data_IF_523409210350
#
_entry.id   IF_523409210350
#
_cell.length_a   1.000
_cell.length_b   1.000
_cell.length_c   1.000
_cell.angle_alpha   90.00
_cell.angle_beta   90.00
_cell.angle_gamma   90.00
#
_symmetry.space_group_name_H-M   'P 1'
#
loop_
_entity.id
_entity.type
_entity.pdbx_description
1 polymer ?
#
# COMPACT_ATOMS: atom_id res chain seq x y z
N UNK A 1 64.43 11.01 13.62
CA UNK A 1 65.37 10.48 14.56
C UNK A 1 65.07 11.00 15.91
N UNK A 2 64.94 9.61 16.92
CA UNK A 2 64.68 9.49 18.48
C UNK A 2 64.29 9.83 19.12
N UNK A 3 63.58 9.35 19.87
CA UNK A 3 63.92 8.27 21.05
C UNK A 3 62.72 7.97 21.90
N UNK A 4 62.74 6.59 22.09
CA UNK A 4 62.74 5.96 23.95
C UNK A 4 62.26 6.57 24.97
N UNK A 5 61.02 6.38 25.65
CA UNK A 5 61.41 5.55 27.11
C UNK A 5 59.96 5.47 27.64
N UNK A 6 60.40 4.16 28.00
CA UNK A 6 59.23 2.93 28.87
C UNK A 6 59.36 3.74 30.56
N UNK A 7 58.69 3.56 31.31
CA UNK A 7 59.44 2.85 32.53
C UNK A 7 58.37 1.19 33.15
N UNK A 8 59.34 0.50 33.04
CA UNK A 8 59.04 -0.90 34.32
C UNK A 8 57.87 -0.87 35.05
N UNK A 9 57.65 -1.75 35.85
CA UNK A 9 57.31 -2.77 36.88
C UNK A 9 57.14 -4.08 37.02
N UNK A 10 57.88 -4.63 37.06
CA UNK A 10 58.15 -5.88 37.90
C UNK A 10 57.78 -7.21 37.50
N UNK A 11 58.70 -8.44 37.07
CA UNK A 11 58.62 -9.65 37.03
C UNK A 11 58.46 -10.32 38.47
N UNK A 12 57.81 -11.57 38.76
CA UNK A 12 57.87 -13.26 39.20
C UNK A 12 57.43 -13.87 38.62
N UNK A 13 58.40 -14.95 38.50
CA UNK A 13 57.92 -16.59 37.93
C UNK A 13 58.01 -17.51 38.97
N UNK A 14 57.52 -18.55 38.35
CA UNK A 14 56.42 -19.64 37.61
C UNK A 14 55.92 -20.44 38.06
N UNK A 15 54.71 -21.23 37.77
CA UNK A 15 54.35 -22.61 38.02
C UNK A 15 53.99 -22.94 36.96
N UNK A 16 54.11 -24.54 36.91
CA UNK A 16 54.55 -25.55 35.84
C UNK A 16 53.11 -25.83 35.35
N UNK A 17 52.12 -25.45 34.23
CA UNK A 17 51.97 -26.98 33.72
C UNK A 17 51.16 -26.90 32.25
N UNK A 18 51.86 -27.39 31.18
CA UNK A 18 51.25 -28.41 29.98
C UNK A 18 51.20 -27.37 28.95
N UNK A 19 51.60 -27.60 28.07
CA UNK A 19 51.37 -27.61 26.29
C UNK A 19 50.13 -28.22 25.84
N UNK A 20 49.23 -27.67 24.82
CA UNK A 20 48.71 -27.77 24.30
C UNK A 20 48.52 -27.19 23.19
N UNK A 21 49.52 -26.93 22.03
CA UNK A 21 49.22 -26.15 20.38
C UNK A 21 48.65 -27.20 19.48
N UNK A 22 46.80 -26.50 19.87
CA UNK A 22 45.88 -27.21 18.61
C UNK A 22 46.21 -25.85 17.37
N UNK A 23 46.77 -25.84 16.69
CA UNK A 23 47.11 -25.09 15.25
C UNK A 23 45.87 -25.34 14.50
N UNK A 24 45.02 -24.31 15.23
CA UNK A 24 43.75 -23.53 13.90
C UNK A 24 44.12 -23.50 12.36
N UNK A 25 44.01 -24.01 11.28
CA UNK A 25 44.08 -23.55 10.12
C UNK A 25 42.57 -23.02 9.52
N UNK A 26 42.07 -21.75 9.06
CA UNK A 26 41.10 -21.24 8.76
C UNK A 26 42.09 -21.36 7.29
N UNK A 27 41.91 -21.53 5.90
CA UNK A 27 41.44 -21.06 4.74
C UNK A 27 39.85 -20.29 4.51
N UNK A 28 39.94 -19.71 4.36
CA UNK A 28 39.06 -18.80 3.73
C UNK A 28 38.89 -18.63 2.63
N UNK A 29 38.02 -19.12 1.45
CA UNK A 29 38.03 -19.58 0.07
C UNK A 29 36.69 -18.66 -0.41
N UNK A 30 36.48 -17.75 -1.42
CA UNK A 30 35.56 -16.80 -2.13
C UNK A 30 35.36 -17.18 -3.49
N UNK A 31 34.07 -17.09 -3.32
CA UNK A 31 33.35 -18.08 -4.66
C UNK A 31 32.74 -16.67 -5.12
N UNK A 32 33.24 -16.27 -6.37
CA UNK A 32 32.72 -14.56 -6.91
C UNK A 32 31.69 -15.27 -8.35
N UNK A 33 30.64 -15.24 -8.01
CA UNK A 33 29.71 -14.92 -8.97
C UNK A 33 28.55 -14.11 -9.19
N UNK A 34 29.05 -13.24 -9.98
CA UNK A 34 28.16 -11.77 -9.83
C UNK A 34 27.62 -10.75 -8.78
N UNK A 35 27.45 -9.58 -8.95
CA UNK A 35 27.14 -8.25 -7.95
C UNK A 35 26.07 -8.43 -7.14
N UNK A 36 26.06 -8.90 -6.33
CA UNK A 36 25.10 -8.50 -4.91
C UNK A 36 25.46 -9.36 -3.88
N UNK A 37 25.43 -10.92 -3.99
CA UNK A 37 25.71 -12.08 -2.52
C UNK A 37 26.95 -12.52 -2.33
N UNK A 38 27.84 -11.78 -1.54
CA UNK A 38 28.80 -12.43 -1.47
C UNK A 38 28.05 -13.21 0.36
N UNK A 39 28.50 -14.87 -0.27
CA UNK A 39 28.65 -16.10 0.72
C UNK A 39 29.69 -16.33 1.47
N UNK A 40 30.05 -15.69 2.92
CA UNK A 40 30.83 -16.57 3.11
C UNK A 40 30.33 -17.71 4.07
N UNK A 41 31.57 -18.81 3.37
CA UNK A 41 31.81 -20.11 4.19
C UNK A 41 32.64 -20.74 4.19
N UNK A 42 32.52 -21.04 6.01
CA UNK A 42 33.92 -21.41 6.49
C UNK A 42 33.82 -22.68 6.84
N UNK A 43 35.13 -23.72 6.15
CA UNK A 43 35.21 -24.66 6.78
C UNK A 43 35.80 -24.93 8.17
N UNK A 44 34.93 -25.77 9.26
CA UNK A 44 35.79 -25.94 10.65
C UNK A 44 36.56 -27.62 10.67
N UNK A 45 37.08 -28.16 10.84
CA UNK A 45 37.63 -29.48 10.67
C UNK A 45 37.98 -29.05 12.72
N UNK A 46 37.40 -30.21 12.97
CA UNK A 46 37.41 -30.81 14.56
C UNK A 46 37.81 -32.03 14.37
N UNK A 47 39.24 -32.56 14.41
CA UNK A 47 39.59 -33.58 14.95
C UNK A 47 39.25 -34.14 15.89
N UNK A 48 38.73 -35.53 16.49
CA UNK A 48 38.32 -35.75 17.61
C UNK A 48 39.79 -36.69 17.91
N UNK A 49 40.24 -36.80 19.30
CA UNK A 49 41.15 -37.62 19.72
C UNK A 49 40.86 -38.84 19.68
N UNK A 50 40.07 -39.85 19.06
CA UNK A 50 39.60 -41.32 19.49
C UNK A 50 39.87 -42.21 18.08
N UNK A 51 40.13 -43.12 18.30
CA UNK A 51 40.40 -44.15 17.21
C UNK A 51 39.01 -44.79 16.92
N UNK A 52 38.31 -44.21 15.64
CA UNK A 52 37.70 -44.98 14.48
C UNK A 52 37.23 -43.95 13.49
N UNK A 53 37.28 -44.37 12.45
CA UNK A 53 37.05 -43.72 11.28
C UNK A 53 35.94 -42.91 11.04
N UNK A 54 35.51 -41.78 11.01
CA UNK A 54 34.49 -40.85 9.77
C UNK A 54 35.03 -39.54 10.68
N UNK A 55 35.07 -38.73 9.96
CA UNK A 55 35.52 -37.05 9.30
C UNK A 55 33.68 -36.85 9.34
N UNK A 56 33.19 -36.04 9.88
CA UNK A 56 32.12 -35.65 10.03
C UNK A 56 32.17 -33.77 9.38
N UNK A 57 32.22 -33.69 8.27
CA UNK A 57 32.16 -32.21 7.58
C UNK A 57 30.54 -31.69 7.98
N UNK A 58 30.95 -30.61 8.86
CA UNK A 58 29.79 -29.61 8.93
C UNK A 58 29.92 -28.16 8.15
N UNK A 59 29.45 -28.41 7.08
CA UNK A 59 29.33 -26.74 6.39
C UNK A 59 28.61 -25.72 7.20
N UNK A 60 29.01 -24.83 7.64
CA UNK A 60 27.93 -23.57 8.28
C UNK A 60 27.93 -22.29 7.38
N UNK A 61 27.30 -22.21 6.72
CA UNK A 61 26.76 -21.05 6.01
C UNK A 61 25.83 -19.97 6.65
N UNK A 62 26.73 -19.03 7.13
CA UNK A 62 26.28 -18.09 7.84
C UNK A 62 25.88 -16.99 6.54
N UNK A 63 24.41 -16.33 6.59
CA UNK A 63 23.93 -15.17 5.46
C UNK A 63 24.48 -14.04 6.84
N UNK A 64 25.87 -13.61 5.99
CA UNK A 64 26.37 -11.97 6.41
C UNK A 64 25.28 -11.40 5.81
N UNK A 65 24.09 -10.82 6.13
CA UNK A 65 23.77 -9.39 6.42
C UNK A 65 24.92 -8.16 5.96
N UNK A 66 25.42 -8.37 4.94
CA UNK A 66 26.03 -6.78 5.50
C UNK A 66 25.43 -5.83 6.04
N UNK A 67 25.43 -5.85 7.13
CA UNK A 67 24.58 -4.01 7.82
C UNK A 67 25.68 -3.14 7.14
N UNK A 68 24.62 -2.42 6.07
CA UNK A 68 24.87 -1.31 5.80
C UNK A 68 24.64 -0.31 6.96
N UNK A 69 25.51 0.36 7.83
CA UNK A 69 25.20 1.30 8.59
C UNK A 69 24.27 2.29 8.20
N UNK A 70 22.63 2.12 7.98
CA UNK A 70 22.04 2.41 7.73
C UNK A 70 21.68 3.55 8.93
N UNK A 71 22.04 4.26 8.65
CA UNK A 71 21.24 5.73 9.67
C UNK A 71 20.27 6.10 9.08
N UNK A 72 19.05 5.77 9.66
CA UNK A 72 17.95 5.96 9.74
C UNK A 72 17.69 7.95 9.00
N UNK A 73 17.10 7.32 7.96
CA UNK A 73 16.80 8.28 6.71
C UNK A 73 15.23 7.16 6.47
N UNK A 74 14.17 7.23 7.02
CA UNK A 74 12.74 6.99 6.85
C UNK A 74 12.53 7.37 5.62
N UNK A 75 13.14 6.99 4.16
CA UNK A 75 12.75 7.54 3.23
C UNK A 75 10.72 7.94 2.80
N UNK A 76 10.43 8.55 1.92
CA UNK A 76 9.09 9.46 1.80
C UNK A 76 8.01 8.02 1.99
N UNK A 77 8.52 6.76 1.60
CA UNK A 77 7.04 5.78 1.76
C UNK A 77 7.48 4.60 3.23
N UNK A 78 6.48 4.26 3.98
CA UNK A 78 6.79 3.32 4.44
C UNK A 78 6.30 1.91 4.41
N UNK A 79 5.89 1.35 2.75
CA UNK A 79 5.01 0.80 2.43
C UNK A 79 5.90 -0.50 2.50
N UNK A 80 6.33 -1.03 3.12
CA UNK A 80 6.94 -2.89 3.16
C UNK A 80 7.20 -3.49 1.32
N UNK A 81 8.24 -3.96 1.61
CA UNK A 81 8.27 -5.10 0.37
C UNK A 81 8.00 -6.60 0.28
N UNK A 82 6.96 -6.62 1.40
CA UNK A 82 6.04 -8.26 1.11
C UNK A 82 4.82 -7.47 1.58
N UNK A 83 4.28 -7.83 0.18
CA UNK A 83 2.45 -8.18 -0.19
C UNK A 83 2.11 -9.47 0.12
N UNK A 84 0.46 -8.83 0.74
CA UNK A 84 -0.09 -10.58 0.84
C UNK A 84 -0.15 -10.74 -1.08
N UNK A 85 -0.35 -10.10 -1.93
CA UNK A 85 -0.71 -10.64 -3.40
C UNK A 85 0.82 -10.49 -4.39
N UNK A 86 1.39 -11.24 -4.24
CA UNK A 86 2.79 -11.35 -5.04
C UNK A 86 2.37 -12.03 -6.65
N UNK A 87 2.84 -11.04 -7.65
CA UNK A 87 3.29 -11.79 -8.93
C UNK A 87 2.29 -12.20 -9.92
N UNK A 88 1.31 -13.57 -9.41
CA UNK A 88 0.54 -14.06 -10.37
C UNK A 88 -0.96 -13.67 -10.10
N UNK A 89 -1.11 -14.01 -8.47
CA UNK A 89 -2.43 -13.52 -7.69
C UNK A 89 -2.73 -12.25 -7.95
N UNK A 90 -2.07 -11.33 -8.00
CA UNK A 90 -2.58 -10.02 -8.00
C UNK A 90 -3.48 -9.51 -9.52
N UNK A 91 -2.48 -10.05 -10.26
CA UNK A 91 -3.38 -9.40 -11.89
C UNK A 91 -4.35 -10.17 -12.12
N UNK A 92 -4.81 -11.73 -11.93
CA UNK A 92 -6.10 -12.69 -11.43
C UNK A 92 -7.14 -11.60 -10.91
N UNK A 93 -6.48 -11.40 -9.43
CA UNK A 93 -7.51 -11.21 -8.68
C UNK A 93 -8.01 -9.46 -8.92
N UNK A 94 -7.39 -8.84 -9.59
CA UNK A 94 -7.97 -7.35 -9.97
C UNK A 94 -8.97 -7.46 -11.21
N UNK A 95 -8.42 -8.87 -12.06
CA UNK A 95 -9.35 -9.05 -13.18
C UNK A 95 -10.64 -9.44 -12.56
N UNK A 96 -10.28 -10.40 -11.96
CA UNK A 96 -11.94 -10.99 -11.40
C UNK A 96 -12.64 -9.98 -10.68
N UNK A 97 -11.96 -9.08 -9.66
CA UNK A 97 -12.42 -8.00 -8.87
C UNK A 97 -13.47 -7.01 -10.33
N UNK A 98 -12.73 -6.83 -11.25
CA UNK A 98 -13.08 -5.88 -12.19
C UNK A 98 -14.68 -6.09 -13.26
N UNK A 99 -13.80 -7.87 -13.59
CA UNK A 99 -15.30 -8.43 -14.69
C UNK A 99 -15.97 -8.87 -13.67
N UNK A 100 -16.16 -8.98 -12.69
CA UNK A 100 -16.81 -9.99 -11.84
C UNK A 100 -17.99 -9.37 -10.78
N UNK A 101 -17.40 -8.43 -9.46
CA UNK A 101 -17.70 -7.61 -9.42
C UNK A 101 -17.61 -6.05 -9.91
N UNK A 102 -16.76 -5.23 -9.94
CA UNK A 102 -17.33 -3.95 -10.55
C UNK A 102 -17.55 -3.49 -11.54
N UNK A 103 -17.43 -3.98 -12.60
CA UNK A 103 -18.44 -4.01 -14.08
C UNK A 103 -19.70 -4.43 -13.79
N UNK A 104 -20.09 -5.43 -13.14
CA UNK A 104 -21.49 -6.00 -13.18
C UNK A 104 -22.11 -5.29 -12.38
N UNK A 105 -21.99 -4.55 -10.91
CA UNK A 105 -22.39 -4.05 -9.58
C UNK A 105 -22.41 -2.60 -10.26
N UNK A 106 -21.00 -1.95 -10.87
CA UNK A 106 -21.22 -0.27 -10.93
C UNK A 106 -22.27 0.09 -11.84
N UNK A 107 -22.10 -0.86 -12.74
CA UNK A 107 -22.58 -0.87 -14.40
C UNK A 107 -23.98 -1.35 -14.53
N UNK A 108 -24.33 -2.39 -14.32
CA UNK A 108 -25.10 -3.37 -14.65
C UNK A 108 -26.28 -3.44 -13.97
N UNK A 109 -25.53 -3.20 -12.60
CA UNK A 109 -26.22 -3.44 -11.03
C UNK A 109 -27.83 -2.77 -11.28
N UNK A 110 -28.03 -1.29 -11.37
CA UNK A 110 -29.17 -0.72 -11.71
C UNK A 110 -30.22 -1.65 -13.04
N UNK A 111 -29.71 -2.08 -13.92
CA UNK A 111 -30.19 -2.45 -14.92
C UNK A 111 -30.92 -3.51 -14.63
N UNK A 112 -30.38 -4.49 -13.35
CA UNK A 112 -30.81 -5.65 -12.70
C UNK A 112 -31.90 -5.07 -11.54
N UNK A 113 -31.86 -4.68 -11.12
CA UNK A 113 -32.92 -3.81 -9.83
C UNK A 113 -34.49 -3.21 -10.83
N UNK A 114 -34.00 -2.54 -11.94
CA UNK A 114 -35.46 -2.17 -12.97
C UNK A 114 -35.87 -3.68 -13.33
N UNK A 115 -35.18 -4.57 -13.89
CA UNK A 115 -35.96 -5.66 -14.62
C UNK A 115 -36.33 -6.23 -13.37
N UNK A 116 -36.21 -6.44 -12.24
CA UNK A 116 -36.66 -6.93 -10.86
C UNK A 116 -37.72 -5.99 -10.04
N UNK A 117 -37.91 -4.87 -10.74
CA UNK A 117 -38.91 -4.06 -10.23
C UNK A 117 -40.01 -3.80 -11.42
N UNK A 118 -39.27 -4.70 -12.25
CA UNK A 118 -40.41 -4.55 -13.71
C UNK A 118 -40.93 -2.57 -14.02
N UNK A 119 -40.00 -2.05 -13.49
CA UNK A 119 -40.35 -0.29 -13.89
C UNK A 119 -39.14 0.23 -15.23
N UNK A 120 -39.72 0.67 -16.27
CA UNK A 120 -38.87 1.19 -17.14
C UNK A 120 -37.99 2.56 -16.55
N UNK A 121 -38.16 3.31 -15.15
CA UNK A 121 -37.25 3.92 -14.71
C UNK A 121 -38.06 4.26 -13.20
N UNK A 122 -36.59 4.20 -12.34
CA UNK A 122 -36.76 4.20 -11.30
C UNK A 122 -36.58 5.68 -10.07
N UNK A 123 -37.58 5.59 -9.49
CA UNK A 123 -37.90 6.69 -9.09
C UNK A 123 -36.55 7.28 -7.85
N UNK A 124 -36.45 8.36 -7.63
CA UNK A 124 -34.88 9.03 -7.38
C UNK A 124 -34.42 7.98 -6.07
N UNK A 125 -35.46 7.92 -5.02
CA UNK A 125 -35.74 7.50 -3.86
C UNK A 125 -35.07 6.08 -3.72
N UNK A 126 -35.46 4.97 -4.82
CA UNK A 126 -35.15 3.84 -5.27
C UNK A 126 -34.27 3.28 -5.55
N UNK A 127 -33.53 4.62 -6.53
CA UNK A 127 -32.42 4.85 -7.08
C UNK A 127 -31.28 4.82 -6.19
N UNK A 128 -31.66 5.40 -5.32
CA UNK A 128 -30.33 5.71 -4.69
C UNK A 128 -30.03 4.91 -3.11
N UNK A 129 -31.32 4.18 -3.10
CA UNK A 129 -31.23 2.84 -2.19
C UNK A 129 -30.29 1.78 -2.96
N UNK A 130 -30.74 1.65 -3.71
CA UNK A 130 -30.78 0.51 -5.05
C UNK A 130 -29.05 0.48 -4.84
N UNK A 131 -28.27 1.94 -5.21
CA UNK A 131 -26.76 2.24 -5.64
C UNK A 131 -26.22 1.95 -4.13
N UNK A 132 -26.78 2.00 -3.12
CA UNK A 132 -26.38 2.05 -1.76
C UNK A 132 -26.39 0.52 -1.31
N UNK A 133 -27.23 -0.47 -1.82
CA UNK A 133 -27.57 -1.54 -1.69
C UNK A 133 -26.35 -2.31 -2.64
N UNK A 134 -26.19 -2.05 -4.00
CA UNK A 134 -25.09 -2.19 -4.71
C UNK A 134 -23.49 -2.25 -4.41
N UNK A 135 -23.23 -1.30 -3.53
CA UNK A 135 -21.73 -0.63 -3.14
C UNK A 135 -21.63 -1.18 -2.21
N UNK A 136 -22.62 -1.39 -1.26
CA UNK A 136 -22.36 -2.58 -0.15
C UNK A 136 -22.29 -3.82 -0.34
N UNK A 137 -23.03 -4.59 -0.95
CA UNK A 137 -22.74 -5.35 -1.96
C UNK A 137 -21.14 -5.82 -2.57
N UNK A 138 -21.11 -5.10 -3.33
CA UNK A 138 -19.73 -4.55 -4.01
C UNK A 138 -18.26 -4.29 -2.62
N UNK A 139 -18.64 -3.69 -1.87
CA UNK A 139 -18.07 -3.65 -0.88
C UNK A 139 -17.19 -5.16 -0.47
N UNK A 140 -18.80 -6.07 0.38
CA UNK A 140 -18.42 -6.93 1.12
C UNK A 140 -17.69 -8.27 0.09
N UNK A 141 -18.03 -8.41 -1.36
CA UNK A 141 -17.86 -8.92 -2.22
C UNK A 141 -16.17 -8.65 -2.29
N UNK A 142 -15.49 -7.47 -2.28
CA UNK A 142 -14.23 -7.14 -2.24
C UNK A 142 -13.59 -7.30 -1.32
N UNK A 143 -14.02 -7.17 0.10
CA UNK A 143 -12.93 -7.69 1.05
C UNK A 143 -13.01 -9.37 1.48
N UNK A 144 -14.45 -10.25 1.04
CA UNK A 144 -14.18 -11.42 0.92
C UNK A 144 -13.01 -12.26 -0.07
N UNK A 145 -12.90 -11.24 -1.77
CA UNK A 145 -12.15 -11.30 -2.45
C UNK A 145 -10.69 -11.20 -2.30
N UNK A 146 -10.77 -10.55 -1.55
CA UNK A 146 -8.98 -9.81 -1.00
C UNK A 146 -9.10 -10.77 0.06
N UNK A 147 -9.89 -11.41 1.18
CA UNK A 147 -9.70 -11.96 2.00
C UNK A 147 -9.04 -13.43 1.70
N UNK A 148 -9.97 -14.14 1.02
CA UNK A 148 -9.59 -15.26 -0.08
C UNK A 148 -8.24 -15.67 -1.22
N UNK A 149 -7.52 -14.29 -1.28
CA UNK A 149 -7.12 -14.23 -2.66
C UNK A 149 -5.48 -14.14 -1.36
N UNK A 150 -5.58 -13.75 0.18
CA UNK A 150 -3.89 -12.88 0.51
C UNK A 150 -3.84 -14.31 1.14
N UNK A 151 -2.42 -14.08 1.37
CA UNK A 151 -1.95 -15.18 2.27
C UNK A 151 -2.20 -15.39 3.49
N UNK A 152 -2.67 -16.33 3.92
CA UNK A 152 -2.98 -16.59 5.33
C UNK A 152 -2.97 -16.12 6.67
N UNK A 153 -1.89 -15.95 6.78
CA UNK A 153 -0.52 -14.87 7.73
C UNK A 153 -1.28 -13.50 7.46
N UNK A 154 -1.99 -12.93 6.78
CA UNK A 154 -2.49 -11.68 6.70
C UNK A 154 -3.33 -10.96 6.95
N UNK A 155 -4.23 -10.45 8.15
CA UNK A 155 -5.40 -10.05 8.72
C UNK A 155 -5.26 -8.87 7.84
N UNK A 156 -6.25 -8.08 6.89
CA UNK A 156 -7.25 -7.14 6.19
C UNK A 156 -7.11 -5.65 7.74
N UNK A 157 -7.69 -6.59 8.45
CA UNK A 157 -7.72 -5.06 9.87
C UNK A 157 -6.01 -4.58 10.12
N UNK A 158 -5.19 -5.30 9.39
CA UNK A 158 -3.46 -4.50 10.01
C UNK A 158 -3.44 -2.90 8.92
N UNK A 159 -4.83 -3.24 7.97
CA UNK A 159 -4.12 -1.90 7.34
C UNK A 159 -4.90 -0.61 7.81
N UNK A 160 -5.32 -1.05 8.91
CA UNK A 160 -6.12 0.56 9.72
C UNK A 160 -5.66 0.49 11.15
N UNK A 161 -4.79 -0.38 11.04
CA UNK A 161 -3.99 0.05 12.93
C UNK A 161 -3.10 1.17 12.13
N UNK A 162 -2.94 1.94 13.26
CA UNK A 162 -1.69 2.80 13.48
C UNK A 162 -0.39 2.01 13.70
N UNK A 163 0.28 2.08 12.73
CA UNK A 163 1.75 1.50 12.63
C UNK A 163 2.58 2.05 13.89
N UNK A 164 2.52 1.58 14.79
CA UNK A 164 3.35 1.99 16.41
C UNK A 164 4.48 2.34 15.99
N UNK A 165 5.31 0.90 15.02
CA UNK A 165 6.79 1.68 14.58
C UNK A 165 7.54 2.71 14.19
N UNK A 166 6.17 3.68 13.82
CA UNK A 166 6.64 5.12 13.02
C UNK A 166 5.43 6.03 13.91
N UNK A 167 6.20 6.33 15.41
CA UNK A 167 5.56 7.23 16.09
C UNK A 167 5.54 9.09 15.99
N UNK A 168 6.46 9.23 14.96
CA UNK A 168 6.64 10.69 14.22
C UNK A 168 5.78 11.00 13.25
N UNK A 169 4.95 9.89 12.04
CA UNK A 169 4.04 10.01 11.49
C UNK A 169 2.64 10.14 11.43
N UNK A 170 2.12 11.13 11.81
CA UNK A 170 0.39 11.43 12.42
C UNK A 170 -0.07 11.37 11.08
N UNK A 171 -0.98 10.32 11.19
CA UNK A 171 -1.94 9.96 9.62
C UNK A 171 -2.79 11.23 9.95
N UNK A 172 -3.33 11.72 10.56
CA UNK A 172 -4.42 13.08 10.97
C UNK A 172 -4.01 14.18 10.39
N UNK A 173 -2.51 14.50 10.71
CA UNK A 173 -2.18 15.80 10.24
C UNK A 173 -1.68 15.35 8.74
N UNK A 174 -1.18 14.44 8.44
CA UNK A 174 -1.10 13.79 6.40
C UNK A 174 -2.52 13.89 5.78
N UNK A 175 -3.53 13.67 6.44
CA UNK A 175 -4.64 13.49 5.67
C UNK A 175 -4.88 15.65 5.77
N UNK A 176 -4.58 16.07 6.70
CA UNK A 176 -5.22 17.94 6.44
C UNK A 176 -3.99 18.54 5.59
N UNK A 177 -2.98 17.72 5.89
CA UNK A 177 -2.11 18.67 4.00
C UNK A 177 -2.49 17.28 2.82
N UNK A 178 -2.64 16.60 2.75
CA UNK A 178 -3.30 15.98 1.86
C UNK A 178 -5.00 16.56 1.51
N UNK A 179 -5.62 16.76 2.17
CA UNK A 179 -6.65 17.06 1.69
C UNK A 179 -6.69 18.25 1.19
N UNK A 180 -6.05 19.66 1.67
CA UNK A 180 -5.22 20.72 1.45
C UNK A 180 -4.28 21.04 -0.40
N UNK A 181 -3.50 19.74 -0.13
CA UNK A 181 -2.56 19.85 -1.19
C UNK A 181 -3.88 19.44 -2.81
N UNK A 182 -4.76 18.17 -2.29
CA UNK A 182 -5.94 17.78 -3.29
C UNK A 182 -6.91 19.49 -3.80
N UNK A 183 -7.42 19.74 -2.67
CA UNK A 183 -8.31 20.87 -3.17
C UNK A 183 -7.46 22.37 -3.75
N UNK A 184 -6.33 22.68 -3.78
CA UNK A 184 -5.20 23.38 -4.31
C UNK A 184 -5.10 22.66 -5.84
N UNK A 185 -4.73 21.44 -6.15
CA UNK A 185 -4.51 21.09 -7.20
C UNK A 185 -5.98 21.08 -8.03
N UNK A 186 -7.14 20.56 -7.20
CA UNK A 186 -7.93 20.88 -7.90
C UNK A 186 -8.42 22.43 -8.78
N UNK A 187 -8.11 23.34 -7.84
CA UNK A 187 -8.85 24.72 -7.76
C UNK A 187 -7.75 25.13 -9.57
N UNK A 188 -6.52 24.70 -8.98
CA UNK A 188 -5.62 24.95 -10.35
C UNK A 188 -5.78 24.09 -11.44
N UNK A 189 -6.43 23.24 -11.21
CA UNK A 189 -6.70 22.71 -12.58
C UNK A 189 -8.14 22.92 -13.19
N UNK A 190 -8.52 23.23 -12.33
CA UNK A 190 -10.05 23.99 -12.42
C UNK A 190 -9.66 25.21 -13.61
N UNK A 191 -8.61 26.02 -12.80
CA UNK A 191 -8.47 27.56 -13.25
C UNK A 191 -8.11 26.97 -15.39
N UNK A 192 -6.90 25.65 -15.00
CA UNK A 192 -6.24 25.87 -16.57
C UNK A 192 -7.47 25.08 -17.65
N UNK A 193 -8.36 24.58 -17.15
CA UNK A 193 -9.65 23.86 -17.98
C UNK A 193 -10.36 25.05 -18.41
N UNK A 194 -10.63 26.11 -17.53
CA UNK A 194 -11.42 27.40 -17.50
C UNK A 194 -11.07 28.54 -18.91
N UNK A 195 -9.83 28.37 -18.78
CA UNK A 195 -8.82 28.80 -19.73
C UNK A 195 -8.83 28.60 -21.09
N UNK A 196 -8.56 26.69 -21.07
CA UNK A 196 -8.07 26.25 -22.02
C UNK A 196 -9.48 26.29 -22.98
N UNK A 197 -10.46 25.42 -22.41
CA UNK A 197 -11.39 25.00 -22.46
C UNK A 197 -12.89 25.42 -22.63
N UNK A 198 -13.08 26.85 -21.84
CA UNK A 198 -14.27 27.46 -21.14
C UNK A 198 -14.49 26.71 -20.09
N UNK A 199 -15.60 26.91 -18.73
CA UNK A 199 -16.11 26.56 -18.04
C UNK A 199 -17.87 25.98 -18.56
N UNK A 200 -17.84 24.26 -18.66
CA UNK A 200 -18.42 23.88 -18.51
C UNK A 200 -18.63 23.37 -17.08
N UNK A 201 -20.45 23.77 -16.95
CA UNK A 201 -20.28 22.92 -15.37
C UNK A 201 -20.55 21.69 -15.45
N UNK A 202 -19.82 20.87 -14.62
CA UNK A 202 -19.98 20.13 -14.61
C UNK A 202 -21.29 19.57 -13.63
N UNK A 203 -22.53 19.15 -14.16
CA UNK A 203 -23.89 19.27 -13.71
C UNK A 203 -24.31 17.80 -14.08
N UNK A 204 -24.22 17.07 -12.94
CA UNK A 204 -24.45 15.85 -12.61
C UNK A 204 -26.03 15.80 -12.46
N UNK A 205 -27.16 15.83 -13.62
CA UNK A 205 -28.33 16.43 -13.56
C UNK A 205 -29.38 15.33 -12.38
N UNK A 206 -28.89 14.04 -12.13
CA UNK A 206 -28.96 12.81 -11.68
C UNK A 206 -28.86 12.84 -9.98
N UNK A 207 -27.75 13.35 -10.07
CA UNK A 207 -27.23 13.81 -8.75
C UNK A 207 -28.35 14.80 -8.24
N UNK A 208 -28.17 16.02 -8.48
CA UNK A 208 -29.09 17.18 -8.38
C UNK A 208 -30.60 16.49 -7.70
N UNK A 209 -31.13 15.80 -8.74
CA UNK A 209 -32.49 15.50 -8.79
C UNK A 209 -32.39 14.38 -7.36
N UNK A 210 -31.77 13.85 -7.60
CA UNK A 210 -31.57 12.56 -6.01
C UNK A 210 -31.51 13.51 -4.93
N UNK A 211 -30.46 14.48 -4.87
CA UNK A 211 -30.18 15.38 -3.41
C UNK A 211 -31.58 16.31 -3.45
N UNK A 212 -31.94 16.63 -3.98
CA UNK A 212 -33.46 17.84 -4.17
C UNK A 212 -35.05 16.53 -3.55
N UNK A 213 -34.76 15.53 -3.67
CA UNK A 213 -35.75 14.85 -4.07
C UNK A 213 -36.57 14.42 -2.39
N UNK A 214 -35.55 14.03 -1.51
CA UNK A 214 -36.25 13.60 -0.25
C UNK A 214 -34.99 14.06 1.07
N UNK A 215 -35.03 13.95 2.58
CA UNK A 215 -33.95 13.93 3.57
C UNK A 215 -33.69 12.40 3.43
N UNK A 216 -34.57 11.08 3.29
CA UNK A 216 -33.90 9.95 3.24
C UNK A 216 -33.23 9.53 1.62
N UNK A 217 -33.01 10.28 0.59
CA UNK A 217 -32.27 10.19 -0.40
C UNK A 217 -31.09 11.35 -0.10
N UNK A 218 -31.26 12.05 0.52
CA UNK A 218 -29.92 13.00 1.31
C UNK A 218 -29.28 12.15 1.96
N UNK A 219 -29.51 11.61 2.75
CA UNK A 219 -28.68 10.73 3.84
C UNK A 219 -28.38 9.46 3.14
N UNK A 220 -29.24 9.40 2.23
CA UNK A 220 -29.08 7.85 1.60
C UNK A 220 -27.51 7.79 0.97
N UNK A 221 -27.81 9.19 -0.25
CA UNK A 221 -26.47 10.01 -0.94
C UNK A 221 -25.19 9.75 -0.30
N UNK A 222 -25.34 10.60 0.92
CA UNK A 222 -24.18 11.35 1.75
C UNK A 222 -23.31 9.85 1.97
N UNK A 223 -24.22 8.78 2.21
CA UNK A 223 -23.57 7.92 3.03
C UNK A 223 -23.10 7.14 2.28
N UNK A 224 -23.71 6.90 0.78
CA UNK A 224 -22.84 5.80 -0.12
C UNK A 224 -21.53 6.79 -0.94
N UNK A 225 -21.55 8.10 -0.90
CA UNK A 225 -20.72 8.82 -1.79
C UNK A 225 -19.55 9.24 -0.81
N UNK A 226 -19.60 9.16 0.52
CA UNK A 226 -19.22 10.04 1.29
C UNK A 226 -18.06 9.00 2.49
N UNK A 227 -18.86 7.92 2.74
CA UNK A 227 -18.58 6.64 3.52
C UNK A 227 -18.16 5.28 2.46
N UNK A 228 -19.76 4.58 2.14
CA UNK A 228 -19.36 3.57 1.32
C UNK A 228 -18.01 3.21 0.14
N UNK A 229 -18.84 4.19 -1.24
CA UNK A 229 -17.20 3.96 -1.74
C UNK A 229 -15.89 4.99 -1.93
N UNK A 230 -16.16 5.48 -0.99
CA UNK A 230 -14.84 5.64 -0.64
C UNK A 230 -13.92 4.45 0.27
N UNK A 231 -14.68 3.92 1.31
CA UNK A 231 -13.93 2.84 1.97
C UNK A 231 -13.70 1.59 0.88
N UNK A 232 -14.35 1.37 0.04
CA UNK A 232 -14.33 0.73 -1.32
C UNK A 232 -13.14 0.54 -1.62
N UNK A 233 -13.22 1.95 -2.79
CA UNK A 233 -12.27 2.05 -3.49
C UNK A 233 -10.49 2.35 -2.91
N UNK A 234 -11.11 2.59 -1.79
CA UNK A 234 -9.44 2.72 -0.87
C UNK A 234 -9.01 1.42 -0.69
N UNK A 235 -10.00 0.32 0.00
CA UNK A 235 -9.61 -0.85 0.40
C UNK A 235 -9.02 -1.33 -0.81
N UNK A 236 -9.35 -1.28 -2.12
CA UNK A 236 -8.82 -2.24 -3.60
C UNK A 236 -8.01 -1.31 -3.98
N UNK A 237 -8.14 0.10 -4.25
CA UNK A 237 -6.76 0.48 -5.01
C UNK A 237 -5.25 0.89 -4.12
N UNK A 238 -5.66 1.50 -2.65
CA UNK A 238 -4.42 1.83 -1.81
C UNK A 238 -3.95 0.31 -1.32
N UNK A 239 -5.45 -0.67 -0.46
CA UNK A 239 -4.83 -1.34 0.35
C UNK A 239 -4.34 -2.55 -0.36
N UNK A 240 -5.10 -2.87 -1.68
CA UNK A 240 -4.52 -4.38 -2.62
C UNK A 240 -3.47 -3.68 -3.57
N UNK A 241 -3.92 -3.15 -4.71
CA UNK A 241 -3.67 -2.75 -5.43
C UNK A 241 -2.32 -2.01 -5.68
N UNK A 242 -2.07 -0.67 -4.54
CA UNK A 242 -0.85 0.21 -4.24
C UNK A 242 0.13 -0.62 -3.45
N UNK A 243 -0.58 -1.56 -2.70
CA UNK A 243 0.58 -2.08 -1.60
C UNK A 243 1.15 -3.40 -2.67
N UNK A 244 0.38 -3.85 -3.08
CA UNK A 244 1.34 -5.34 -4.14
C UNK A 244 2.17 -4.79 -5.10
N UNK A 245 1.83 -3.36 -6.11
CA UNK A 245 2.43 -2.63 -6.70
C UNK A 245 4.21 -2.42 -6.10
N UNK A 246 4.04 -1.66 -4.76
CA UNK A 246 4.75 -1.44 -4.15
C UNK A 246 6.02 -2.20 -3.93
N UNK A 247 5.38 -3.51 -3.75
CA UNK A 247 6.34 -4.83 -3.61
C UNK A 247 7.28 -4.76 -4.62
N UNK A 248 6.96 -4.47 -5.43
CA UNK A 248 7.94 -4.91 -6.57
C UNK A 248 8.17 -3.84 -7.82
N UNK A 249 7.91 -3.20 -7.09
CA UNK A 249 8.23 -1.49 -7.94
C UNK A 249 9.00 -0.38 -6.87
N UNK A 250 9.52 0.60 -7.72
CA UNK A 250 9.76 1.82 -6.25
C UNK A 250 8.43 2.81 -6.24
N UNK A 251 7.69 3.38 -5.15
CA UNK A 251 6.65 3.46 -4.53
C UNK A 251 6.17 4.61 -5.60
N UNK A 252 6.69 5.57 -6.27
CA UNK A 252 6.45 6.31 -7.16
C UNK A 252 5.55 6.19 -8.31
N UNK A 253 6.17 4.59 -8.89
CA UNK A 253 6.03 3.97 -10.06
C UNK A 253 4.31 3.14 -9.54
N UNK A 254 4.68 2.81 -8.33
CA UNK A 254 3.55 1.77 -7.99
C UNK A 254 2.45 2.97 -7.44
N UNK A 255 2.55 4.51 -6.64
CA UNK A 255 1.21 5.28 -7.24
C UNK A 255 0.67 5.63 -8.40
N UNK A 256 1.32 6.09 -9.19
CA UNK A 256 1.67 6.51 -10.59
C UNK A 256 0.54 4.56 -11.54
N UNK A 257 1.02 4.05 -11.35
CA UNK A 257 0.25 3.10 -11.84
C UNK A 257 -1.04 2.52 -11.68
N UNK A 258 -1.51 2.79 -10.20
CA UNK A 258 -2.52 2.54 -9.32
C UNK A 258 -3.16 3.35 -9.60
N UNK A 259 -2.91 4.76 -9.50
CA UNK A 259 -3.86 6.14 -9.95
C UNK A 259 -4.34 5.81 -11.36
N UNK A 260 -3.88 5.65 -12.26
CA UNK A 260 -3.91 5.59 -13.59
C UNK A 260 -4.85 4.09 -13.63
N UNK A 261 -4.78 3.00 -13.39
CA UNK A 261 -5.83 2.03 -13.31
C UNK A 261 -7.00 2.65 -12.55
N UNK A 262 -7.13 3.06 -11.19
CA UNK A 262 -8.08 3.84 -10.63
C UNK A 262 -8.67 4.96 -11.62
N UNK A 263 -8.38 5.56 -12.18
CA UNK A 263 -8.99 6.92 -13.21
C UNK A 263 -9.76 6.43 -14.26
N UNK A 264 -9.01 4.78 -15.30
CA UNK A 264 -9.41 4.29 -16.12
C UNK A 264 -10.63 3.29 -15.88
N UNK A 265 -10.26 2.57 -14.93
CA UNK A 265 -12.11 2.14 -13.99
C UNK A 265 -13.52 2.81 -14.40
N UNK A 266 -12.57 4.19 -13.87
CA UNK A 266 -14.22 4.67 -13.90
C UNK A 266 -14.91 4.79 -15.51
N UNK A 267 -14.05 4.75 -16.35
CA UNK A 267 -14.72 4.52 -18.01
C UNK A 267 -14.70 5.76 -18.47
N UNK A 268 -14.65 7.03 -17.69
CA UNK A 268 -14.78 8.74 -18.51
C UNK A 268 -13.62 9.17 -18.74
N UNK A 269 -13.62 9.78 -19.80
CA UNK A 269 -12.20 9.73 -20.44
C UNK A 269 -12.16 11.50 -20.15
N UNK A 270 -13.39 12.02 -20.05
CA UNK A 270 -13.21 13.47 -19.31
C UNK A 270 -12.82 13.48 -18.09
N UNK A 271 -13.20 12.41 -16.92
CA UNK A 271 -12.80 12.66 -15.69
C UNK A 271 -11.33 12.06 -15.60
N UNK A 272 -10.69 11.51 -16.22
CA UNK A 272 -9.55 11.15 -16.31
C UNK A 272 -8.47 11.33 -15.84
N UNK A 273 -7.93 12.93 -16.15
CA UNK A 273 -7.24 13.17 -15.69
C UNK A 273 -7.46 14.05 -14.15
N UNK A 274 -8.14 14.48 -13.82
CA UNK A 274 -8.85 14.52 -12.08
C UNK A 274 -8.59 13.31 -11.81
N UNK A 275 -9.33 12.54 -11.88
CA UNK A 275 -9.09 11.07 -11.10
C UNK A 275 -8.02 10.49 -10.93
N UNK A 276 -6.67 10.94 -11.67
CA UNK A 276 -5.17 10.44 -11.91
C UNK A 276 -4.91 11.43 -10.25
N UNK A 277 -4.72 12.58 -10.50
CA UNK A 277 -4.43 13.54 -9.41
C UNK A 277 -5.01 13.23 -8.13
N UNK A 278 -6.00 12.75 -8.21
CA UNK A 278 -6.82 12.67 -6.75
C UNK A 278 -6.37 11.13 -6.40
N UNK A 279 -6.26 10.29 -7.71
CA UNK A 279 -5.17 9.19 -7.42
C UNK A 279 -4.05 9.13 -6.96
N UNK A 280 -3.02 10.11 -6.92
CA UNK A 280 -1.51 10.48 -6.93
C UNK A 280 -1.60 10.97 -5.15
N UNK A 281 -2.56 11.84 -4.78
CA UNK A 281 -2.60 12.23 -4.04
C UNK A 281 -2.94 11.27 -2.36
N UNK A 282 -3.81 10.57 -2.60
CA UNK A 282 -4.41 9.36 -1.95
C UNK A 282 -3.40 8.37 -2.18
N UNK A 283 -3.05 8.07 -3.08
CA UNK A 283 -1.44 7.17 -2.70
C UNK A 283 -0.48 7.55 -2.39
N UNK A 284 -0.44 8.93 -2.60
CA UNK A 284 1.09 9.45 -1.37
C UNK A 284 0.58 9.46 -0.19
N UNK A 285 -0.12 9.45 0.51
CA UNK A 285 -0.86 9.94 1.69
C UNK A 285 -0.61 8.85 2.39
N UNK A 286 -1.05 7.06 1.58
CA UNK A 286 -0.80 6.10 2.13
C UNK A 286 0.59 5.58 2.08
N UNK A 287 1.26 5.72 1.07
CA UNK A 287 2.70 5.79 0.99
C UNK A 287 3.26 6.33 2.43
N UNK A 288 2.91 7.27 2.65
CA UNK A 288 3.65 7.86 3.92
C UNK A 288 2.91 7.62 5.05
N UNK A 289 1.91 7.16 5.24
CA UNK A 289 1.25 6.50 6.73
C UNK A 289 1.26 5.32 6.59
N UNK A 290 1.12 4.88 5.73
CA UNK A 290 1.24 3.03 5.66
C UNK A 290 -0.50 2.64 6.44
N UNK A 291 -1.28 3.62 6.20
CA UNK A 291 -2.40 3.85 6.89
C UNK A 291 -3.65 4.06 5.99
N UNK A 292 -4.35 3.08 5.90
CA UNK A 292 -5.67 3.66 4.63
C UNK A 292 -6.81 4.17 5.63
N UNK A 293 -7.03 4.64 6.91
CA UNK A 293 -7.67 5.58 7.58
C UNK A 293 -7.26 7.05 6.74
N UNK A 294 -6.38 7.25 6.51
CA UNK A 294 -5.27 8.74 6.23
C UNK A 294 -5.92 8.95 4.58
N UNK A 295 -5.79 7.93 3.52
CA UNK A 295 -6.39 7.96 2.09
C UNK A 295 -8.15 8.30 2.04
N UNK A 296 -9.09 7.37 3.37
CA UNK A 296 -9.86 7.33 3.06
C UNK A 296 -11.02 8.69 3.79
N UNK A 297 -10.13 8.60 4.68
CA UNK A 297 -10.19 10.15 5.10
C UNK A 297 -10.05 11.92 4.25
N UNK A 298 -9.21 11.87 3.57
CA UNK A 298 -9.00 13.11 2.55
C UNK A 298 -9.95 12.50 1.12
N UNK A 299 -10.04 11.33 0.84
CA UNK A 299 -11.35 10.91 -0.09
C UNK A 299 -12.88 11.12 0.23
N UNK A 300 -13.34 10.56 1.36
CA UNK A 300 -14.20 11.30 1.85
C UNK A 300 -14.58 12.79 1.98
N UNK A 301 -13.95 13.52 2.60
CA UNK A 301 -13.76 14.86 2.70
C UNK A 301 -13.89 15.67 1.18
N UNK A 302 -13.03 14.81 0.42
CA UNK A 302 -13.40 15.35 -1.13
C UNK A 302 -14.29 15.23 -1.87
N UNK A 303 -15.25 13.94 -1.60
CA UNK A 303 -16.30 13.42 -1.78
C UNK A 303 -17.33 14.50 -1.10
N UNK A 304 -17.61 14.34 0.20
CA UNK A 304 -18.50 15.69 0.68
C UNK A 304 -18.10 16.89 0.35
N UNK A 305 -17.53 17.92 -0.06
CA UNK A 305 -17.35 18.97 -0.18
C UNK A 305 -17.51 19.05 -1.97
N UNK A 306 -17.63 17.80 -2.85
CA UNK A 306 -18.38 17.83 -3.72
C UNK A 306 -19.45 17.76 -3.74
N UNK A 307 -20.36 16.83 -3.10
CA UNK A 307 -21.92 17.03 -2.69
C UNK A 307 -21.97 18.64 -2.59
N UNK A 308 -21.50 18.93 -1.35
CA UNK A 308 -21.97 20.35 -0.95
C UNK A 308 -21.95 21.55 -1.81
N UNK A 309 -20.59 21.28 -2.84
CA UNK A 309 -20.86 22.59 -4.13
C UNK A 309 -22.25 21.97 -4.58
N UNK A 310 -22.18 19.97 -5.56
CA UNK A 310 -23.66 20.38 -5.85
C UNK A 310 -25.07 20.62 -5.39
N UNK A 311 -25.32 20.53 -4.13
CA UNK A 311 -26.47 21.25 -3.44
C UNK A 311 -26.63 22.51 -3.89
N UNK A 312 -24.83 23.61 -3.54
CA UNK A 312 -25.37 24.86 -3.49
C UNK A 312 -25.67 25.35 -4.84
N UNK A 313 -25.30 24.71 -5.87
CA UNK A 313 -25.04 25.15 -7.23
C UNK A 313 -25.50 24.58 -8.14
#
# INVERSE_FOLDING_TARGET
>A
MSSVRWPLLYSSPPSSQSTNVGRQFTKQLHCSLFPSNQLTCSLRIRRSATLRHHASFKIFCKRSKTTQENGLSHGFSVLQGDSPWQGGNLWSTLAFYIFCLHIPLGFGGLSVVTQIIGKNSLLPQTKILAILLIQILELNGAFLLLKYTAKPQYKLSSFFKNNSSVETRNWVLASAVGFGVLVLLLFLTSLIASRLFGSKPVNNSILKEILLSSDVSRVACDIVYCIVCPLLEEVVWRGFLLTSLSSTMEWPQAVALSSAIFSACHFSAESFVQLFIIGCVLGCSYCWTGNLKSPVLIHSLYNALTLIISYLY
#
